data_IF_258865641877
#
_entry.id   IF_258865641877
#
_cell.length_a   1.000
_cell.length_b   1.000
_cell.length_c   1.000
_cell.angle_alpha   90.00
_cell.angle_beta   90.00
_cell.angle_gamma   90.00
#
_symmetry.space_group_name_H-M   'P 1'
#
loop_
_entity.id
_entity.type
_entity.pdbx_description
1 polymer ?
#
# COMPACT_ATOMS: atom_id res chain seq x y z
N UNK A 1 17.08 11.34 -0.65
CA UNK A 1 16.04 10.45 -1.70
C UNK A 1 16.06 9.10 -0.24
N UNK A 2 16.61 8.28 0.42
CA UNK A 2 15.87 7.51 1.69
C UNK A 2 14.83 8.14 2.30
N UNK A 3 15.38 9.33 2.70
CA UNK A 3 14.24 10.12 3.56
C UNK A 3 12.68 9.90 2.89
N UNK A 4 12.15 9.27 1.91
CA UNK A 4 10.95 9.33 1.36
C UNK A 4 10.05 7.90 1.86
N UNK A 5 11.35 7.09 2.00
CA UNK A 5 10.74 5.77 2.59
C UNK A 5 10.58 5.07 3.71
N UNK A 6 11.12 6.27 4.61
CA UNK A 6 10.69 6.44 6.33
C UNK A 6 9.71 7.40 6.94
N UNK A 7 9.40 8.68 5.72
CA UNK A 7 8.27 9.02 6.68
C UNK A 7 6.72 8.58 5.96
N UNK A 8 6.27 8.36 7.13
CA UNK A 8 5.10 8.18 6.47
C UNK A 8 3.73 8.70 6.95
N UNK A 9 3.50 9.86 5.96
CA UNK A 9 2.65 11.32 6.05
C UNK A 9 1.07 10.25 6.25
N UNK A 10 0.25 10.91 7.30
CA UNK A 10 -1.42 10.27 7.76
C UNK A 10 -1.76 10.45 6.19
N UNK A 11 -2.09 9.40 5.15
CA UNK A 11 -2.66 9.93 3.95
C UNK A 11 -4.44 9.84 4.40
N UNK A 12 -5.01 10.72 3.24
CA UNK A 12 -5.89 10.62 3.27
C UNK A 12 -6.60 9.04 2.67
N UNK A 13 -7.83 8.69 4.00
CA UNK A 13 -7.97 7.45 4.68
C UNK A 13 -8.54 6.46 3.12
N UNK A 14 -7.59 4.88 2.98
CA UNK A 14 -8.35 4.12 1.97
C UNK A 14 -9.16 3.86 2.89
N UNK A 15 -10.68 3.30 1.87
CA UNK A 15 -11.72 2.66 2.20
C UNK A 15 -11.67 1.42 2.35
N UNK A 16 -10.46 0.88 2.87
CA UNK A 16 -10.14 -0.52 3.19
C UNK A 16 -10.82 -1.03 4.55
N UNK A 17 -11.88 -2.33 4.42
CA UNK A 17 -12.84 -2.01 5.79
C UNK A 17 -12.19 -3.43 6.55
N UNK A 18 -10.74 -4.24 5.76
CA UNK A 18 -10.46 -5.21 6.69
C UNK A 18 -8.67 -5.01 7.32
N UNK A 19 -8.49 -3.27 6.84
CA UNK A 19 -7.51 -3.25 7.36
C UNK A 19 -7.65 -2.55 9.10
N UNK A 20 -8.75 -2.30 9.92
CA UNK A 20 -8.96 -1.05 10.69
C UNK A 20 -7.81 -1.77 11.73
N UNK A 21 -7.81 -2.94 12.11
CA UNK A 21 -7.22 -3.33 12.84
C UNK A 21 -5.63 -3.94 12.50
N UNK A 22 -5.02 -3.66 11.70
CA UNK A 22 -4.15 -4.43 11.27
C UNK A 22 -3.03 -3.58 11.65
N UNK A 23 -2.16 -4.10 11.95
CA UNK A 23 -0.11 -3.01 12.48
C UNK A 23 -0.40 -2.47 10.77
N UNK A 24 -0.36 -3.10 9.70
CA UNK A 24 0.36 -2.52 8.96
C UNK A 24 -0.77 -1.39 7.88
N UNK A 25 -2.15 -1.17 8.33
CA UNK A 25 -2.92 -0.21 8.09
C UNK A 25 -2.38 0.95 7.72
N UNK A 26 -1.48 1.95 8.74
CA UNK A 26 -0.91 3.33 8.25
C UNK A 26 0.23 3.53 6.66
N UNK A 27 0.66 1.90 6.90
CA UNK A 27 1.66 1.84 5.68
C UNK A 27 0.77 1.52 4.57
N UNK A 28 -0.41 0.58 4.35
CA UNK A 28 -1.33 0.31 3.56
C UNK A 28 -1.96 1.59 2.67
N UNK A 29 -2.51 2.80 3.43
CA UNK A 29 -3.12 3.86 3.35
C UNK A 29 -1.93 4.81 2.84
N UNK A 30 -0.77 4.61 3.34
CA UNK A 30 0.34 5.31 2.72
C UNK A 30 0.58 5.20 1.50
N UNK A 31 0.88 3.48 1.26
CA UNK A 31 0.95 2.94 -0.44
C UNK A 31 -0.12 3.38 -1.31
N UNK A 32 -1.38 3.24 -0.68
CA UNK A 32 -2.61 3.30 -1.76
C UNK A 32 -2.92 4.56 -2.33
N UNK A 33 -2.72 6.26 -1.52
CA UNK A 33 -2.59 7.26 -1.53
C UNK A 33 -1.00 7.52 -2.54
N UNK A 34 0.02 6.83 -2.32
CA UNK A 34 1.10 6.73 -3.73
C UNK A 34 0.57 6.28 -4.83
N UNK A 35 -0.92 5.37 -5.25
CA UNK A 35 -1.24 4.91 -6.07
C UNK A 35 -0.33 3.58 -6.55
N UNK A 36 0.69 3.28 -5.14
CA UNK A 36 1.61 1.89 -5.07
C UNK A 36 1.02 0.78 -5.39
N UNK A 37 -0.08 0.64 -4.15
CA UNK A 37 -1.13 -0.27 -4.12
C UNK A 37 -2.43 -0.03 -4.55
N UNK A 38 -3.28 -1.19 -4.71
CA UNK A 38 -4.58 -0.86 -4.69
C UNK A 38 -5.50 -2.25 -4.00
N UNK A 39 -6.63 -2.12 -4.23
CA UNK A 39 -7.69 -3.07 -3.31
C UNK A 39 -7.83 -4.41 -4.24
N UNK A 40 -8.44 -4.81 -3.38
CA UNK A 40 -8.82 -6.72 -4.83
C UNK A 40 -10.51 -6.24 -4.74
N UNK A 41 -10.82 -5.43 -4.54
CA UNK A 41 -12.30 -4.97 -4.99
C UNK A 41 -13.13 -5.34 -4.00
N UNK A 42 -14.38 -4.34 -3.89
CA UNK A 42 -15.20 -4.87 -2.89
C UNK A 42 -14.91 -4.24 -1.63
N UNK A 43 -14.23 -2.85 -1.45
CA UNK A 43 -13.13 -2.23 -0.34
C UNK A 43 -13.09 -2.80 0.68
N UNK A 44 -12.02 -3.67 0.10
CA UNK A 44 -10.60 -4.99 1.18
C UNK A 44 -9.69 -4.87 0.10
N UNK A 45 -8.59 -4.92 1.58
CA UNK A 45 -7.30 -5.10 0.68
C UNK A 45 -6.51 -6.76 0.78
N UNK A 46 -7.29 -7.28 2.08
CA UNK A 46 -6.56 -8.61 2.11
C UNK A 46 -5.38 -8.43 2.62
N UNK A 47 -4.80 -7.79 3.58
CA UNK A 47 -3.97 -7.70 4.38
C UNK A 47 -2.75 -9.14 4.91
N UNK A 48 -3.54 -10.21 4.87
CA UNK A 48 -2.93 -10.90 5.36
C UNK A 48 -2.71 -12.42 4.57
N UNK A 49 -3.33 -12.34 3.15
CA UNK A 49 -3.34 -13.27 2.02
C UNK A 49 -1.75 -13.08 1.30
N UNK A 50 -1.63 -14.24 0.61
CA UNK A 50 -0.86 -13.98 -0.17
C UNK A 50 -0.54 -13.23 -1.46
N UNK A 51 0.32 -12.38 -1.54
CA UNK A 51 0.73 -11.90 -2.75
C UNK A 51 1.24 -12.70 -3.92
N UNK A 52 0.78 -12.90 -5.41
CA UNK A 52 1.73 -13.44 -6.11
C UNK A 52 2.68 -12.62 -6.51
N UNK A 53 3.90 -13.41 -7.64
CA UNK A 53 5.51 -13.20 -7.69
C UNK A 53 4.77 -11.67 -8.65
N UNK A 54 3.86 -11.65 -9.19
CA UNK A 54 3.84 -10.90 -10.22
C UNK A 54 2.62 -9.48 -9.36
N UNK A 55 1.97 -9.54 -8.29
CA UNK A 55 1.52 -8.58 -7.59
C UNK A 55 2.45 -8.16 -6.71
N UNK A 56 4.14 -8.97 -6.66
CA UNK A 56 4.55 -7.97 -5.53
C UNK A 56 5.70 -7.49 -6.61
N UNK A 57 5.92 -8.09 -7.70
CA UNK A 57 6.80 -7.34 -8.60
C UNK A 57 6.30 -6.12 -9.15
N UNK A 58 4.85 -5.69 -9.39
CA UNK A 58 4.37 -4.25 -9.32
C UNK A 58 4.24 -3.34 -8.98
N UNK A 59 3.96 -3.72 -7.62
CA UNK A 59 4.44 -2.92 -6.80
C UNK A 59 5.69 -2.55 -6.65
N UNK A 60 6.61 -3.22 -6.21
CA UNK A 60 8.21 -2.62 -6.35
C UNK A 60 8.15 -2.36 -7.30
N UNK A 61 7.93 -2.09 -8.95
CA UNK A 61 7.68 -1.07 -10.18
C UNK A 61 7.37 0.52 -9.90
N UNK A 62 6.38 0.05 -9.25
CA UNK A 62 5.72 1.65 -9.04
C UNK A 62 6.11 2.20 -7.81
N UNK A 63 6.36 1.48 -7.08
CA UNK A 63 7.53 2.02 -5.86
C UNK A 63 8.32 3.06 -6.20
N UNK A 64 9.21 2.17 -7.38
CA UNK A 64 10.78 3.00 -7.76
C UNK A 64 10.23 3.86 -8.91
N UNK A 65 9.22 3.70 -9.51
CA UNK A 65 9.02 5.21 -10.12
C UNK A 65 8.28 6.15 -9.49
N UNK A 66 8.02 6.13 -8.15
CA UNK A 66 8.35 7.01 -7.45
C UNK A 66 9.46 7.98 -6.85
N UNK A 67 10.45 6.94 -6.80
CA UNK A 67 11.57 7.64 -5.92
C UNK A 67 12.46 8.48 -6.75
N UNK A 68 12.31 7.62 -8.22
CA UNK A 68 13.00 8.61 -9.18
C UNK A 68 12.27 9.84 -9.97
#
# INVERSE_FOLDING_TARGET
MLSRLTIHKPAEAAEFSDISQNWAKDHIEALFAEGVINGRGNGTFKPNDYASRAESVTMLLRLLDKLV
#
